data_IF_367352149118
#
_entry.id   IF_367352149118
#
_cell.length_a   1.000
_cell.length_b   1.000
_cell.length_c   1.000
_cell.angle_alpha   90.00
_cell.angle_beta   90.00
_cell.angle_gamma   90.00
#
_symmetry.space_group_name_H-M   'P 1'
#
loop_
_entity.id
_entity.type
_entity.pdbx_description
1 polymer ?
#
# COMPACT_ATOMS: atom_id res chain seq x y z
N UNK A 1 -4.14 30.04 -7.15
CA UNK A 1 -3.84 29.26 -7.58
C UNK A 1 -3.83 27.78 -6.62
N UNK A 2 -4.84 27.02 -6.77
CA UNK A 2 -4.59 25.97 -5.93
C UNK A 2 -3.72 24.84 -6.63
N UNK A 3 -2.53 24.81 -6.63
CA UNK A 3 -1.87 23.02 -7.15
C UNK A 3 -2.93 22.25 -6.94
N UNK A 4 -3.50 21.21 -7.98
CA UNK A 4 -3.77 19.89 -7.66
C UNK A 4 -2.64 18.97 -7.94
N UNK A 5 -2.29 18.84 -6.83
CA UNK A 5 -1.08 17.55 -7.08
C UNK A 5 -1.85 16.81 -7.31
N UNK A 6 -0.88 16.35 -8.68
CA UNK A 6 -1.64 14.92 -9.64
C UNK A 6 -1.70 13.79 -7.95
N UNK A 7 -2.17 13.24 -7.67
CA UNK A 7 -2.57 12.33 -7.13
C UNK A 7 -2.28 11.58 -7.32
N UNK A 8 -1.10 10.62 -6.60
CA UNK A 8 -0.43 9.18 -7.52
C UNK A 8 -1.38 8.18 -7.62
N UNK A 9 -1.18 7.40 -8.33
CA UNK A 9 -2.16 5.83 -8.60
C UNK A 9 -2.50 5.12 -7.24
N UNK A 10 -3.55 4.91 -6.60
CA UNK A 10 -4.15 4.42 -5.41
C UNK A 10 -4.68 5.42 -4.34
N UNK A 11 -4.24 6.35 -4.31
CA UNK A 11 -5.08 7.49 -3.27
C UNK A 11 -6.32 7.54 -3.63
N UNK A 12 -6.58 7.49 -4.52
CA UNK A 12 -7.99 7.13 -4.79
C UNK A 12 -8.96 5.82 -4.83
N UNK A 13 -8.60 5.15 -4.34
CA UNK A 13 -9.05 3.51 -3.76
C UNK A 13 -9.32 3.41 -2.29
N UNK A 14 -8.55 4.28 -1.64
CA UNK A 14 -8.42 4.59 -0.46
C UNK A 14 -10.04 5.27 0.08
N UNK A 15 -9.87 6.45 -0.38
CA UNK A 15 -11.10 7.45 -0.55
C UNK A 15 -12.18 7.13 -1.00
N UNK A 16 -11.88 6.19 -2.39
CA UNK A 16 -13.48 5.89 -2.41
C UNK A 16 -14.32 4.78 -1.66
N UNK A 17 -13.38 3.64 -0.84
CA UNK A 17 -13.30 3.48 0.13
C UNK A 17 -13.32 3.44 1.79
N UNK A 18 -13.87 4.81 1.59
CA UNK A 18 -14.29 6.36 2.74
C UNK A 18 -13.18 6.54 3.62
N UNK A 19 -11.95 6.16 3.24
CA UNK A 19 -10.58 6.53 4.13
C UNK A 19 -10.31 7.84 4.23
N UNK A 20 -9.98 8.61 5.04
CA UNK A 20 -9.32 9.89 5.54
C UNK A 20 -7.96 9.57 4.81
N UNK A 21 -7.14 10.32 4.06
CA UNK A 21 -5.88 10.31 3.49
C UNK A 21 -5.10 11.26 3.17
N UNK A 22 -3.70 11.19 3.74
CA UNK A 22 -3.01 12.10 4.08
C UNK A 22 -1.76 11.73 2.65
N UNK A 23 -0.77 12.37 2.72
CA UNK A 23 0.39 12.21 1.67
C UNK A 23 1.16 12.76 2.45
N UNK A 24 2.80 12.25 2.09
CA UNK A 24 4.05 12.45 2.52
C UNK A 24 3.94 12.67 4.23
N UNK A 25 3.49 11.76 4.87
CA UNK A 25 3.21 11.98 6.66
C UNK A 25 5.05 11.55 6.78
N UNK A 26 5.14 12.07 8.04
CA UNK A 26 6.64 11.96 8.55
C UNK A 26 5.69 11.15 9.88
N UNK A 27 6.83 9.91 10.14
CA UNK A 27 6.61 9.18 11.13
C UNK A 27 6.60 10.02 12.68
N UNK A 28 6.96 11.12 12.71
CA UNK A 28 7.00 11.76 14.29
C UNK A 28 5.19 12.69 14.19
N UNK A 29 4.20 12.10 13.52
CA UNK A 29 3.49 12.60 13.15
C UNK A 29 2.04 11.32 13.18
N UNK A 30 3.01 10.53 13.32
CA UNK A 30 2.18 8.83 13.23
C UNK A 30 1.24 8.48 14.80
N UNK A 31 2.29 9.64 15.70
CA UNK A 31 1.96 8.77 17.11
C UNK A 31 2.89 7.04 17.38
N UNK A 32 3.68 7.25 17.02
CA UNK A 32 4.46 6.13 17.53
C UNK A 32 5.52 6.02 18.56
N UNK A 33 5.24 5.31 18.90
CA UNK A 33 6.54 5.11 20.17
C UNK A 33 8.00 4.70 19.53
N UNK A 34 8.84 5.18 20.41
CA UNK A 34 10.18 5.34 20.38
C UNK A 34 10.37 5.83 18.64
N UNK A 35 9.68 6.61 18.18
CA UNK A 35 10.22 7.82 16.99
C UNK A 35 10.79 9.15 17.28
N UNK A 36 11.84 9.49 17.29
CA UNK A 36 12.30 10.65 17.39
C UNK A 36 12.23 12.10 16.73
N UNK A 37 11.35 13.03 17.60
CA UNK A 37 11.30 14.43 17.63
C UNK A 37 12.07 14.82 16.23
N UNK A 38 12.95 14.60 15.77
CA UNK A 38 13.40 15.41 14.34
C UNK A 38 13.51 13.88 13.38
N UNK A 39 12.92 13.33 13.72
CA UNK A 39 12.31 11.99 12.60
C UNK A 39 12.12 12.35 11.25
N UNK A 40 12.66 12.72 9.78
CA UNK A 40 12.40 13.37 9.09
C UNK A 40 11.97 12.11 7.84
N UNK A 41 11.54 10.89 8.20
CA UNK A 41 11.03 9.86 7.45
C UNK A 41 10.14 9.77 7.12
N UNK A 42 9.54 9.68 6.11
CA UNK A 42 8.26 9.80 5.54
C UNK A 42 7.44 8.81 4.85
N UNK A 43 6.40 8.49 5.44
CA UNK A 43 5.52 7.52 4.40
C UNK A 43 4.45 8.00 3.32
N UNK A 44 4.58 7.60 2.18
CA UNK A 44 3.69 7.81 0.62
C UNK A 44 2.64 8.82 1.49
N UNK A 45 1.89 7.46 1.53
CA UNK A 45 0.75 7.90 2.04
C UNK A 45 -0.17 7.06 3.58
N UNK A 46 -0.42 7.66 4.47
CA UNK A 46 -1.64 7.50 5.32
C UNK A 46 -3.04 7.29 5.15
N UNK A 47 -3.57 6.32 5.36
CA UNK A 47 -4.73 6.12 5.30
C UNK A 47 -5.57 5.72 6.67
N UNK A 48 -6.88 6.41 7.35
CA UNK A 48 -7.47 6.45 8.39
C UNK A 48 -9.02 5.40 8.27
N UNK A 49 -9.87 5.43 9.09
CA UNK A 49 -10.82 5.50 8.79
C UNK A 49 -12.01 4.12 8.44
N UNK A 50 -10.47 3.33 7.45
CA UNK A 50 -10.92 2.07 7.28
C UNK A 50 -11.39 1.11 8.31
N UNK A 51 -12.28 -0.23 7.72
CA UNK A 51 -12.62 -1.36 8.95
C UNK A 51 -11.27 -2.52 8.68
N UNK A 52 -10.58 -2.32 7.34
CA UNK A 52 -9.67 -2.86 7.60
C UNK A 52 -8.78 -2.99 8.49
N UNK A 53 -7.95 -3.98 8.91
CA UNK A 53 -7.43 -4.04 9.93
C UNK A 53 -7.62 -3.58 11.29
N UNK A 54 -8.78 -4.46 11.56
CA UNK A 54 -9.26 -3.48 13.28
C UNK A 54 -9.54 -2.41 13.31
N UNK A 55 -9.12 -1.43 12.34
CA UNK A 55 -9.58 0.16 11.89
C UNK A 55 -8.12 0.50 12.41
N UNK A 56 -7.25 0.05 12.54
CA UNK A 56 -5.75 0.40 12.52
C UNK A 56 -5.57 1.34 11.21
N UNK A 57 -4.52 2.88 11.61
CA UNK A 57 -4.41 3.58 10.60
C UNK A 57 -3.20 2.31 10.13
N UNK A 58 -3.27 3.14 8.61
CA UNK A 58 -2.53 2.13 7.62
C UNK A 58 -1.34 3.28 6.77
N UNK A 59 -0.13 2.98 7.15
CA UNK A 59 1.29 3.53 6.34
C UNK A 59 1.43 2.70 5.13
N UNK A 60 1.23 3.19 4.28
CA UNK A 60 1.52 2.77 3.08
C UNK A 60 2.62 3.30 2.40
N UNK A 61 3.55 2.67 2.00
CA UNK A 61 4.96 3.03 1.04
C UNK A 61 5.10 2.08 -0.16
N UNK A 62 4.61 2.89 -1.43
CA UNK A 62 4.96 1.87 -2.72
C UNK A 62 6.20 1.76 -3.37
N UNK A 63 6.48 1.07 -4.03
CA UNK A 63 7.50 0.44 -4.19
C UNK A 63 7.38 -0.26 -5.91
N UNK A 64 7.74 0.40 -6.40
CA UNK A 64 7.93 -0.52 -7.77
C UNK A 64 9.32 -1.15 -8.26
N UNK A 65 9.49 -2.41 -8.76
CA UNK A 65 10.49 -3.25 -7.82
C UNK A 65 11.00 -3.99 -9.77
N UNK A 66 12.12 -3.83 -10.15
CA UNK A 66 12.72 -4.33 -11.22
C UNK A 66 13.14 -5.52 -10.96
N UNK A 67 12.90 -6.72 -11.69
CA UNK A 67 13.92 -8.02 -11.34
C UNK A 67 15.36 -7.73 -11.89
N UNK A 68 15.95 -6.41 -12.46
CA UNK A 68 17.18 -6.07 -12.93
C UNK A 68 17.69 -5.46 -11.81
N UNK A 69 18.93 -5.23 -11.73
CA UNK A 69 19.45 -4.58 -11.19
C UNK A 69 19.84 -3.02 -12.07
N UNK A 70 20.45 -2.10 -11.76
CA UNK A 70 20.97 -0.90 -12.60
C UNK A 70 21.70 -0.76 -13.72
N UNK A 71 22.80 -2.18 -13.52
CA UNK A 71 23.90 -2.57 -13.99
C UNK A 71 23.45 -3.50 -15.34
N UNK A 72 22.19 -4.12 -15.03
CA UNK A 72 21.59 -4.75 -16.18
C UNK A 72 21.47 -6.51 -15.54
N UNK A 73 22.39 -6.41 -14.48
CA UNK A 73 22.39 -8.12 -13.74
C UNK A 73 21.17 -8.24 -13.33
N UNK A 74 20.61 -9.95 -13.47
CA UNK A 74 19.53 -10.59 -12.51
C UNK A 74 20.07 -10.08 -10.76
N UNK A 75 18.93 -9.36 -10.10
CA UNK A 75 18.65 -9.36 -8.55
C UNK A 75 18.57 -10.94 -8.35
N UNK A 76 19.31 -11.27 -7.41
CA UNK A 76 19.38 -12.63 -6.56
C UNK A 76 18.04 -13.13 -6.74
N UNK A 77 18.16 -14.29 -6.53
CA UNK A 77 16.75 -14.90 -7.00
C UNK A 77 15.77 -14.68 -7.89
N UNK A 78 15.80 -13.76 -8.49
CA UNK A 78 14.79 -12.84 -9.49
C UNK A 78 14.91 -13.90 -10.72
N UNK A 79 15.59 -14.35 -11.14
CA UNK A 79 15.45 -15.68 -12.43
C UNK A 79 14.68 -17.08 -11.82
N UNK A 80 15.01 -17.68 -10.69
CA UNK A 80 14.03 -19.34 -10.18
C UNK A 80 13.22 -19.06 -9.03
N UNK A 81 13.09 -17.89 -8.20
CA UNK A 81 12.28 -17.66 -7.54
C UNK A 81 11.17 -16.38 -7.54
N UNK A 82 10.10 -17.02 -7.70
CA UNK A 82 8.79 -16.25 -8.10
C UNK A 82 8.66 -15.37 -6.58
N UNK A 83 8.60 -13.99 -6.59
CA UNK A 83 8.30 -13.17 -5.71
C UNK A 83 9.27 -12.89 -5.05
N UNK A 84 10.48 -12.98 -4.83
CA UNK A 84 11.53 -13.15 -4.78
C UNK A 84 12.47 -11.47 -4.35
N UNK A 85 12.12 -10.82 -5.32
CA UNK A 85 12.43 -9.20 -5.46
C UNK A 85 11.12 -8.45 -4.55
N UNK A 86 10.01 -9.07 -4.58
CA UNK A 86 9.02 -8.34 -3.99
C UNK A 86 9.44 -8.61 -2.28
N UNK A 87 10.02 -9.79 -1.89
CA UNK A 87 9.99 -9.69 -0.61
C UNK A 87 11.10 -9.14 -0.20
N UNK A 88 11.91 -9.07 -0.83
CA UNK A 88 13.59 -8.26 -0.83
C UNK A 88 12.91 -6.63 -0.51
N UNK A 89 12.46 -5.80 -1.07
CA UNK A 89 11.87 -4.62 -1.11
C UNK A 89 10.88 -4.52 0.12
N UNK A 90 10.08 -5.69 0.44
CA UNK A 90 9.28 -5.49 1.87
C UNK A 90 10.32 -5.41 3.06
N UNK A 91 11.46 -6.49 3.30
CA UNK A 91 12.56 -6.40 4.25
C UNK A 91 13.06 -4.89 4.37
N UNK A 92 13.13 -4.78 2.98
CA UNK A 92 13.80 -3.17 2.91
C UNK A 92 12.83 -1.70 3.70
N UNK A 93 11.53 -2.17 3.65
CA UNK A 93 10.90 -1.13 4.02
C UNK A 93 10.41 -1.45 5.65
N UNK A 94 10.91 -2.76 5.59
CA UNK A 94 10.64 -3.10 7.30
C UNK A 94 11.98 -2.57 8.20
N UNK A 95 13.25 -2.87 7.54
CA UNK A 95 13.94 -2.12 8.11
C UNK A 95 14.07 -1.03 7.89
N UNK A 96 13.74 0.14 7.31
CA UNK A 96 13.25 1.72 7.02
C UNK A 96 12.18 2.41 8.57
N UNK A 97 11.51 0.98 8.80
CA UNK A 97 10.37 1.70 9.28
C UNK A 97 10.10 0.71 10.61
N UNK A 98 10.76 0.53 11.22
CA UNK A 98 10.76 -0.69 12.09
C UNK A 98 10.06 -0.24 13.30
N UNK A 99 9.88 0.83 13.53
CA UNK A 99 8.54 0.99 14.74
C UNK A 99 7.20 0.76 14.06
N UNK A 100 6.69 0.75 12.95
CA UNK A 100 5.52 0.53 12.26
C UNK A 100 5.37 -1.36 12.17
N UNK A 101 5.89 -2.03 12.35
CA UNK A 101 6.22 -3.27 12.58
C UNK A 101 5.48 -3.84 13.73
N UNK A 102 5.99 -3.25 14.67
CA UNK A 102 5.07 -3.32 15.93
C UNK A 102 4.18 -2.71 16.62
N UNK A 103 4.05 -1.91 15.70
CA UNK A 103 2.62 -0.75 16.32
C UNK A 103 1.30 -1.19 16.14
N UNK A 104 0.57 -1.23 17.10
CA UNK A 104 -0.56 -1.70 17.00
C UNK A 104 -1.90 -0.82 16.32
N UNK A 105 -1.52 0.65 16.42
CA UNK A 105 -2.23 2.01 16.11
C UNK A 105 -1.80 2.38 14.35
N UNK A 106 -1.20 1.93 13.88
CA UNK A 106 -0.19 2.10 12.54
C UNK A 106 0.54 1.00 12.02
N UNK A 107 -0.28 0.52 10.62
CA UNK A 107 0.53 -0.66 9.93
C UNK A 107 0.87 -0.37 9.06
N UNK A 108 2.19 -0.95 8.89
CA UNK A 108 2.65 -0.88 7.31
C UNK A 108 2.08 -1.28 6.75
N UNK A 109 2.01 -1.09 5.40
CA UNK A 109 1.53 -1.60 4.07
C UNK A 109 2.74 -1.56 2.93
N UNK A 110 3.49 -2.46 2.24
CA UNK A 110 4.21 -2.01 1.61
C UNK A 110 3.47 -2.51 0.05
N UNK A 111 3.41 -1.40 -0.68
CA UNK A 111 2.41 -1.42 -1.97
C UNK A 111 3.32 -1.60 -3.10
N UNK A 112 3.92 -2.94 -3.13
CA UNK A 112 5.09 -3.31 -3.92
C UNK A 112 4.23 -4.19 -5.14
N UNK A 113 5.46 -3.84 -5.95
CA UNK A 113 4.83 -4.12 -7.76
C UNK A 113 5.98 -4.14 -8.37
N UNK A 114 6.23 -5.36 -9.19
CA UNK A 114 7.13 -5.67 -10.19
C UNK A 114 7.10 -5.33 -11.20
N UNK A 115 7.64 -4.90 -12.11
CA UNK A 115 7.89 -4.54 -13.48
C UNK A 115 7.37 -5.89 -13.83
N UNK A 116 6.08 -6.45 -14.61
CA UNK A 116 5.52 -7.10 -15.51
C UNK A 116 4.34 -7.18 -14.71
N UNK A 117 3.59 -6.76 -13.60
CA UNK A 117 2.42 -6.57 -13.12
C UNK A 117 2.06 -7.60 -11.91
N UNK A 118 3.38 -8.21 -11.06
CA UNK A 118 2.92 -9.32 -10.03
C UNK A 118 2.95 -8.19 -9.11
N UNK A 119 1.91 -8.47 -8.02
CA UNK A 119 1.57 -7.80 -6.55
C UNK A 119 2.44 -7.95 -5.72
N UNK A 120 2.40 -7.47 -4.64
CA UNK A 120 3.05 -7.97 -3.68
C UNK A 120 2.01 -8.26 -2.52
N UNK A 121 1.74 -9.66 -2.14
CA UNK A 121 0.86 -10.41 -1.27
C UNK A 121 0.53 -9.40 -0.38
N UNK A 122 0.69 -8.70 0.41
CA UNK A 122 -0.28 -7.61 1.00
C UNK A 122 -0.56 -6.83 0.48
N UNK A 123 -0.17 -6.31 -0.28
CA UNK A 123 -0.95 -4.87 -1.32
C UNK A 123 -1.82 -5.83 -2.05
N UNK A 124 -1.78 -6.63 -2.84
CA UNK A 124 -2.93 -7.71 -3.43
C UNK A 124 -4.36 -7.64 -2.25
N UNK A 125 -3.79 -8.31 -0.83
CA UNK A 125 -4.96 -8.28 0.01
C UNK A 125 -5.56 -7.28 0.68
N UNK A 126 -4.89 -6.58 0.91
CA UNK A 126 -5.41 -4.42 0.95
C UNK A 126 -6.16 -4.37 0.23
N UNK A 127 -6.17 -4.79 -1.41
CA UNK A 127 -6.34 -3.81 -2.51
C UNK A 127 -8.07 -5.01 -2.50
N UNK A 128 -8.20 -5.72 -1.94
CA UNK A 128 -9.22 -7.20 -1.85
C UNK A 128 -9.86 -6.77 -0.76
N UNK A 129 -9.50 -6.04 0.68
CA UNK A 129 -10.08 -5.84 1.63
C UNK A 129 -10.66 -4.58 1.11
N UNK A 130 -10.12 -3.54 0.90
CA UNK A 130 -10.82 -2.36 0.19
C UNK A 130 -11.77 -2.85 -0.51
N UNK A 131 -11.77 -3.43 -1.36
CA UNK A 131 -12.57 -3.47 -2.32
C UNK A 131 -14.30 -4.34 -1.79
N UNK A 132 -13.88 -5.12 -0.76
CA UNK A 132 -14.90 -6.00 -0.27
C UNK A 132 -15.28 -4.44 1.13
N UNK A 133 -14.63 -3.73 1.43
CA UNK A 133 -15.07 -2.37 2.53
C UNK A 133 -16.13 -1.71 1.25
N UNK A 134 -15.62 -1.06 0.31
CA UNK A 134 -16.58 -0.65 -0.67
C UNK A 134 -17.98 -1.40 -1.09
N UNK A 135 -18.11 -2.44 -1.40
CA UNK A 135 -18.59 -3.50 -1.96
C UNK A 135 -20.03 -3.41 -0.60
N UNK A 136 -19.63 -3.79 0.83
CA UNK A 136 -21.14 -3.25 1.69
C UNK A 136 -21.91 -2.34 1.17
N UNK A 137 -21.64 -1.17 0.72
CA UNK A 137 -22.72 -0.34 0.01
C UNK A 137 -23.77 -1.03 -0.93
N UNK A 138 -23.56 -2.27 -1.67
CA UNK A 138 -24.21 -2.74 -2.61
C UNK A 138 -25.02 -3.80 -1.39
N UNK A 139 -26.73 -4.09 -2.16
CA UNK A 139 -27.75 -4.69 -1.63
C UNK A 139 -26.70 -6.13 -1.48
N UNK A 140 -26.92 -6.67 -0.58
CA UNK A 140 -26.41 -8.27 0.27
C UNK A 140 -26.02 -9.49 -0.78
N UNK A 141 -26.97 -9.26 -1.80
CA UNK A 141 -27.07 -10.58 -2.98
C UNK A 141 -25.91 -10.63 -3.99
N UNK A 142 -25.67 -8.62 -3.66
CA UNK A 142 -24.33 -8.32 -5.28
C UNK A 142 -23.26 -8.09 -4.79
N UNK A 143 -22.77 -8.27 -3.11
CA UNK A 143 -21.84 -7.91 -2.55
C UNK A 143 -20.36 -8.53 -3.44
N UNK A 144 -20.90 -9.91 -3.42
CA UNK A 144 -20.31 -10.39 -4.32
C UNK A 144 -19.35 -10.07 -5.62
N UNK A 145 -20.45 -9.95 -5.94
CA UNK A 145 -20.29 -8.90 -7.93
C UNK A 145 -19.45 -8.02 -7.46
N UNK A 146 -20.05 -6.85 -7.07
CA UNK A 146 -19.53 -5.77 -6.82
C UNK A 146 -17.53 -5.82 -5.72
N UNK A 147 -17.66 -6.74 -4.96
CA UNK A 147 -16.49 -7.17 -4.76
C UNK A 147 -15.14 -7.02 -6.02
N UNK A 148 -16.00 -8.11 -6.59
CA UNK A 148 -15.06 -8.33 -8.30
C UNK A 148 -15.16 -6.95 -9.31
N UNK A 149 -16.02 -6.82 -9.02
CA UNK A 149 -15.87 -5.63 -10.07
C UNK A 149 -15.31 -4.42 -9.75
N UNK A 150 -15.07 -3.95 -8.46
CA UNK A 150 -14.44 -3.00 -7.65
C UNK A 150 -13.00 -3.40 -7.65
N UNK A 151 -12.44 -5.03 -7.46
CA UNK A 151 -11.25 -5.00 -7.35
C UNK A 151 -10.84 -5.25 -9.16
N UNK A 152 -11.46 -5.49 -9.91
CA UNK A 152 -11.15 -5.68 -11.49
C UNK A 152 -10.59 -4.07 -11.41
N UNK A 153 -11.37 -3.62 -11.60
CA UNK A 153 -11.45 -1.67 -12.01
C UNK A 153 -10.20 -1.08 -11.15
N UNK A 154 -9.51 -1.78 -10.22
CA UNK A 154 -8.53 -0.81 -9.56
C UNK A 154 -7.72 -1.28 -9.97
N UNK A 155 -7.48 -2.53 -10.11
CA UNK A 155 -5.89 -3.31 -10.91
C UNK A 155 -6.22 -2.77 -11.99
N UNK A 156 -7.49 -2.12 -13.25
CA UNK A 156 -6.98 -2.19 -14.30
C UNK A 156 -6.50 -0.33 -14.83
N UNK A 157 -6.83 0.44 -13.47
CA UNK A 157 -6.04 1.86 -13.16
C UNK A 157 -4.33 1.88 -13.46
N UNK A 158 -3.96 0.91 -13.12
CA UNK A 158 -2.28 0.50 -12.52
C UNK A 158 -2.12 0.59 -13.77
N UNK A 159 -2.37 -0.03 -14.94
CA UNK A 159 -2.11 -0.55 -15.83
C UNK A 159 -2.08 0.59 -17.19
N UNK A 160 -2.48 1.66 -16.67
CA UNK A 160 -2.86 2.83 -17.37
C UNK A 160 -1.61 4.14 -17.62
#
# INVERSE_FOLDING_TARGET
MISLAKKGPGQEWYAKAGARIKTHTYLRNLNLLKVKVRDDRRVEVTASGLTVHKGAQLAIDATLVSPLKRNGQARPRAHWQDGAVLQDAKKDKATTYPELLYSRRCRLVTAGMKIGGRWEEDAYDLLVNLAKAKAEEAPTLLRRSATHGWLRRWVSLLFK
#
